data_IF_144950208127
#
_entry.id   IF_144950208127
#
_cell.length_a   1.000
_cell.length_b   1.000
_cell.length_c   1.000
_cell.angle_alpha   90.00
_cell.angle_beta   90.00
_cell.angle_gamma   90.00
#
_symmetry.space_group_name_H-M   'P 1'
#
loop_
_entity.id
_entity.type
_entity.pdbx_description
1 polymer ?
#
# COMPACT_ATOMS: atom_id res chain seq x y z
N UNK A 1 -17.83 -25.31 3.20
CA UNK A 1 -18.15 -24.23 2.59
C UNK A 1 -16.62 -23.75 2.12
N UNK A 2 -16.02 -23.37 1.47
CA UNK A 2 -14.54 -22.98 1.22
C UNK A 2 -14.84 -21.46 0.58
N UNK A 3 -15.16 -20.38 1.35
CA UNK A 3 -15.02 -19.07 1.05
C UNK A 3 -14.12 -18.63 0.54
N UNK A 4 -13.58 -17.34 -0.39
CA UNK A 4 -12.57 -16.99 -0.95
C UNK A 4 -12.15 -16.36 0.13
N UNK A 5 -10.91 -16.06 0.31
CA UNK A 5 -10.63 -14.89 1.46
C UNK A 5 -10.82 -13.55 0.66
N UNK A 6 -11.02 -12.72 1.72
CA UNK A 6 -11.32 -11.24 0.91
C UNK A 6 -10.21 -10.23 0.15
N UNK A 7 -8.71 -10.74 0.36
CA UNK A 7 -7.77 -11.00 -0.44
C UNK A 7 -7.50 -11.38 -1.64
N UNK A 8 -8.01 -12.65 -1.64
CA UNK A 8 -8.36 -13.25 -3.12
C UNK A 8 -9.01 -12.53 -3.91
N UNK A 9 -10.39 -12.67 -3.60
CA UNK A 9 -11.35 -12.16 -4.14
C UNK A 9 -10.84 -10.44 -5.03
N UNK A 10 -10.20 -9.52 -3.88
CA UNK A 10 -10.03 -8.42 -4.62
C UNK A 10 -8.26 -8.60 -5.33
N UNK A 11 -7.85 -9.26 -5.40
CA UNK A 11 -6.79 -9.79 -6.28
C UNK A 11 -7.41 -10.14 -7.40
N UNK A 12 -8.55 -11.08 -7.74
CA UNK A 12 -8.99 -11.44 -9.13
C UNK A 12 -9.93 -10.06 -9.66
N UNK A 13 -10.66 -9.34 -8.68
CA UNK A 13 -11.10 -7.83 -8.87
C UNK A 13 -10.01 -7.18 -9.30
N UNK A 14 -8.87 -7.03 -8.64
CA UNK A 14 -7.65 -5.64 -9.41
C UNK A 14 -7.25 -6.61 -10.77
N UNK A 15 -7.03 -8.36 -11.33
CA UNK A 15 -7.05 -8.35 -12.69
C UNK A 15 -7.97 -8.09 -13.27
N UNK A 16 -9.06 -8.27 -13.63
CA UNK A 16 -10.16 -7.83 -13.96
C UNK A 16 -10.83 -6.24 -14.62
N UNK A 17 -9.85 -5.52 -13.22
CA UNK A 17 -10.11 -4.52 -13.62
C UNK A 17 -8.67 -3.80 -14.46
N UNK A 18 -7.64 -4.09 -14.00
CA UNK A 18 -6.38 -3.64 -15.56
C UNK A 18 -7.17 -4.74 -16.18
N UNK A 19 -7.70 -5.63 -16.78
CA UNK A 19 -8.13 -5.87 -18.12
C UNK A 19 -9.58 -4.78 -18.52
N UNK A 20 -10.62 -4.22 -17.93
CA UNK A 20 -11.44 -3.41 -18.08
C UNK A 20 -11.01 -2.04 -18.34
N UNK A 21 -10.35 -1.23 -17.44
CA UNK A 21 -9.99 -0.17 -17.07
C UNK A 21 -9.64 0.73 -18.38
N UNK A 22 -9.21 -0.10 -19.41
CA UNK A 22 -9.48 1.19 -20.32
C UNK A 22 -10.27 1.73 -21.62
N UNK A 23 -11.14 1.25 -20.68
CA UNK A 23 -12.78 1.89 -21.01
C UNK A 23 -13.88 2.83 -20.35
N UNK A 24 -13.33 2.41 -18.81
CA UNK A 24 -13.92 3.29 -17.93
C UNK A 24 -12.85 4.17 -17.33
N UNK A 25 -13.15 5.33 -18.24
CA UNK A 25 -12.86 6.73 -17.56
C UNK A 25 -13.55 7.64 -16.38
N UNK A 26 -12.77 7.84 -15.10
CA UNK A 26 -13.58 8.52 -13.93
C UNK A 26 -13.85 7.53 -12.64
N UNK A 27 -13.50 6.06 -12.89
CA UNK A 27 -13.51 5.39 -11.54
C UNK A 27 -13.03 5.82 -10.60
N UNK A 28 -13.46 5.59 -9.11
CA UNK A 28 -12.12 6.09 -7.86
C UNK A 28 -12.63 3.90 -7.71
N UNK A 29 -10.61 3.32 -7.05
CA UNK A 29 -10.97 1.83 -6.73
C UNK A 29 -10.53 2.03 -5.21
N UNK A 30 -10.89 1.31 -4.40
CA UNK A 30 -10.79 1.05 -3.05
C UNK A 30 -10.38 -0.32 -2.96
N UNK A 31 -8.83 -0.66 -2.73
CA UNK A 31 -8.57 -2.01 -1.91
C UNK A 31 -7.93 -2.05 -0.49
N UNK A 32 -8.86 -2.55 -0.17
CA UNK A 32 -8.92 -2.79 1.67
C UNK A 32 -8.21 -4.13 1.90
N UNK A 33 -6.52 -4.45 2.34
CA UNK A 33 -6.17 -5.53 2.46
C UNK A 33 -5.86 -6.59 0.87
N UNK A 34 -5.91 -5.77 0.41
CA UNK A 34 -5.66 -6.84 -1.12
C UNK A 34 -4.44 -7.19 -0.68
N UNK A 35 -3.28 -7.31 -0.06
CA UNK A 35 -1.71 -8.14 0.10
C UNK A 35 -2.56 -8.78 1.62
N UNK A 36 -3.23 -9.24 2.01
CA UNK A 36 -3.89 -10.19 3.05
C UNK A 36 -3.17 -11.47 2.73
N UNK A 37 -2.41 -11.99 3.18
CA UNK A 37 -1.58 -13.44 3.22
C UNK A 37 -0.64 -13.71 2.42
N UNK A 38 -0.18 -12.47 1.51
CA UNK A 38 1.36 -12.15 0.92
C UNK A 38 2.16 -12.02 1.22
N UNK A 39 3.19 -11.90 0.51
CA UNK A 39 4.80 -11.24 1.13
C UNK A 39 5.70 -11.29 0.05
N UNK A 40 6.86 -10.34 0.17
CA UNK A 40 8.03 -10.85 -0.42
C UNK A 40 7.58 -10.79 -2.44
N UNK A 41 8.20 -11.30 -3.18
CA UNK A 41 8.02 -10.85 -5.04
C UNK A 41 6.33 -10.79 -5.40
N UNK A 42 5.54 -11.91 -4.41
CA UNK A 42 3.90 -11.92 -4.91
C UNK A 42 3.80 -10.42 -4.24
N UNK A 43 3.97 -10.12 -3.44
CA UNK A 43 3.22 -8.60 -3.02
C UNK A 43 3.57 -7.63 -4.12
N UNK A 44 5.13 -7.77 -3.90
CA UNK A 44 5.65 -6.63 -5.27
C UNK A 44 4.59 -6.76 -6.40
N UNK A 45 4.29 -7.73 -7.04
CA UNK A 45 3.65 -7.76 -8.39
C UNK A 45 2.46 -7.47 -8.12
N UNK A 46 1.73 -7.56 -6.85
CA UNK A 46 0.54 -6.98 -6.62
C UNK A 46 0.73 -5.01 -6.63
N UNK A 47 1.73 -4.89 -6.00
CA UNK A 47 2.23 -3.40 -6.11
C UNK A 47 2.07 -2.63 -7.53
N UNK A 48 2.92 -3.34 -8.13
CA UNK A 48 3.19 -2.75 -9.27
C UNK A 48 1.68 -3.25 -10.38
N UNK A 49 1.18 -4.25 -9.85
CA UNK A 49 -0.40 -4.36 -10.74
C UNK A 49 -1.27 -2.71 -10.50
N UNK A 50 -1.66 -2.66 -8.76
CA UNK A 50 -1.65 -1.06 -8.38
C UNK A 50 -1.55 0.00 -8.74
N UNK A 51 -0.07 0.14 -9.29
CA UNK A 51 0.26 1.41 -9.89
C UNK A 51 0.04 1.64 -11.51
N UNK A 52 0.08 0.32 -11.89
CA UNK A 52 -0.83 0.17 -13.42
C UNK A 52 -2.00 0.76 -13.67
N UNK A 53 -3.01 0.19 -12.71
CA UNK A 53 -4.00 0.13 -12.67
C UNK A 53 -4.11 1.82 -12.52
N UNK A 54 -3.41 2.37 -11.21
CA UNK A 54 -3.44 3.75 -10.91
C UNK A 54 -3.33 4.91 -12.55
N UNK A 55 -3.00 3.69 -13.17
CA UNK A 55 -2.64 5.06 -14.83
C UNK A 55 -3.77 5.80 -15.50
N UNK A 56 -5.37 4.75 -15.14
CA UNK A 56 -6.47 4.80 -15.46
C UNK A 56 -7.54 5.27 -14.81
N UNK A 57 -7.15 5.02 -13.29
CA UNK A 57 -8.42 5.58 -12.87
C UNK A 57 -7.51 5.98 -11.28
N UNK A 58 -8.27 6.35 -10.24
CA UNK A 58 -8.06 6.93 -8.71
C UNK A 58 -7.91 5.60 -8.00
N UNK A 59 -6.69 5.05 -7.43
CA UNK A 59 -6.39 3.69 -6.65
C UNK A 59 -6.45 4.37 -5.26
N UNK A 60 -7.01 3.82 -4.21
CA UNK A 60 -6.81 3.94 -2.73
C UNK A 60 -6.60 2.52 -2.15
N UNK A 61 -5.03 2.15 -1.93
CA UNK A 61 -4.88 1.10 -1.36
C UNK A 61 -4.50 1.10 0.14
N UNK A 62 -4.86 0.48 0.88
CA UNK A 62 -4.95 0.32 2.24
C UNK A 62 -3.77 -1.18 2.50
N UNK A 63 -2.86 -0.70 3.19
CA UNK A 63 -1.85 -2.24 3.13
C UNK A 63 -0.56 -1.83 4.44
N UNK A 64 -0.09 -2.59 5.02
CA UNK A 64 0.83 -2.28 5.71
C UNK A 64 1.98 -3.09 5.18
N UNK A 65 2.26 -3.68 3.81
CA UNK A 65 3.57 -4.04 3.17
C UNK A 65 4.05 -3.12 2.80
N UNK A 66 5.41 -3.05 2.80
CA UNK A 66 6.09 -2.23 2.55
C UNK A 66 6.55 -1.98 0.75
N UNK A 67 6.17 -3.11 0.00
CA UNK A 67 6.50 -3.77 -1.23
C UNK A 67 5.40 -3.15 -1.77
N UNK A 68 4.04 -2.81 -1.11
CA UNK A 68 2.93 -2.58 -1.98
C UNK A 68 3.54 -0.57 -1.65
N UNK A 69 3.19 -0.01 -0.66
CA UNK A 69 3.40 1.09 -0.38
C UNK A 69 4.69 2.14 -1.10
N UNK A 70 5.39 1.12 -1.45
CA UNK A 70 6.49 1.91 -2.34
C UNK A 70 6.22 2.10 -3.62
N UNK A 71 5.11 1.54 -4.07
CA UNK A 71 4.44 1.99 -5.46
C UNK A 71 3.54 3.11 -5.58
N UNK A 72 3.32 3.63 -4.51
CA UNK A 72 2.45 4.66 -4.21
C UNK A 72 2.66 5.92 -4.79
N UNK A 73 1.98 6.80 -5.35
CA UNK A 73 2.27 8.06 -5.89
C UNK A 73 2.16 8.90 -4.69
N UNK A 74 1.15 9.50 -3.97
CA UNK A 74 0.78 9.81 -2.77
C UNK A 74 0.85 8.94 -1.53
N UNK A 75 1.75 9.00 -0.30
CA UNK A 75 1.77 8.29 0.34
C UNK A 75 1.36 8.32 1.89
N UNK A 76 0.18 8.52 2.29
CA UNK A 76 -0.71 8.74 3.66
C UNK A 76 -0.30 7.66 4.42
N UNK A 77 -0.06 8.51 5.14
CA UNK A 77 0.14 8.12 6.75
C UNK A 77 -0.79 7.97 8.13
N UNK A 78 -1.16 7.00 8.00
CA UNK A 78 -2.76 6.88 9.31
C UNK A 78 -2.38 6.61 10.99
N UNK A 79 -2.24 7.68 11.91
CA UNK A 79 -2.20 7.27 12.88
C UNK A 79 -2.93 7.42 13.87
N UNK A 80 -3.31 6.89 15.29
CA UNK A 80 -3.58 7.13 16.03
C UNK A 80 -3.54 7.55 17.53
N UNK A 81 -3.33 8.49 18.29
CA UNK A 81 -3.41 9.10 19.10
C UNK A 81 -4.18 9.44 20.15
N UNK A 82 -4.33 9.46 21.64
CA UNK A 82 -4.96 9.37 22.76
C UNK A 82 -4.66 10.42 23.33
N UNK A 83 -5.57 11.90 23.41
CA UNK A 83 -5.33 12.79 23.80
C UNK A 83 -6.61 13.17 24.54
N UNK A 84 -6.74 13.79 25.82
CA UNK A 84 -7.45 13.96 26.64
C UNK A 84 -8.98 12.79 26.54
N UNK A 85 -8.44 11.01 26.41
CA UNK A 85 -9.04 10.17 27.24
C UNK A 85 -10.18 10.22 25.53
N UNK A 86 -9.36 10.47 24.27
CA UNK A 86 -10.09 10.15 23.80
C UNK A 86 -9.57 10.01 21.94
N UNK A 87 -9.72 8.93 21.79
CA UNK A 87 -9.11 8.40 20.54
C UNK A 87 -8.95 9.14 19.16
N UNK A 88 -7.94 9.97 18.81
CA UNK A 88 -7.57 10.56 17.63
C UNK A 88 -7.43 9.93 16.26
N UNK A 89 -7.51 9.86 15.03
CA UNK A 89 -7.09 9.37 13.92
C UNK A 89 -7.05 10.52 13.30
N UNK A 90 -5.26 10.90 12.88
CA UNK A 90 -4.71 11.77 11.97
C UNK A 90 -3.90 11.03 10.89
N UNK A 91 -4.44 11.75 9.55
CA UNK A 91 -3.76 11.65 8.46
C UNK A 91 -3.06 12.55 7.96
N UNK A 92 -1.90 12.46 7.46
CA UNK A 92 -1.25 13.39 6.75
C UNK A 92 -0.18 12.78 5.34
N UNK A 93 -0.02 13.10 4.21
CA UNK A 93 0.76 12.95 3.56
C UNK A 93 2.10 12.63 3.66
N UNK A 94 3.18 11.74 3.02
CA UNK A 94 4.55 11.70 3.52
C UNK A 94 5.16 12.26 2.13
N UNK A 95 6.35 13.35 2.63
CA UNK A 95 7.39 13.68 1.60
C UNK A 95 8.34 12.45 1.44
N UNK A 96 8.57 12.68 0.43
CA UNK A 96 10.11 11.49 -0.22
C UNK A 96 10.86 11.08 0.88
N UNK A 97 11.21 12.21 1.55
CA UNK A 97 11.98 11.84 2.73
C UNK A 97 11.95 10.99 4.44
N UNK A 98 10.23 11.97 4.51
CA UNK A 98 9.72 10.50 5.28
C UNK A 98 9.10 9.52 4.56
N UNK A 99 8.92 9.11 3.15
CA UNK A 99 8.43 7.72 3.16
C UNK A 99 9.72 6.91 3.10
N UNK A 100 11.01 6.88 3.40
CA UNK A 100 11.54 6.48 3.60
C UNK A 100 11.75 5.87 4.72
N UNK A 101 12.02 7.09 5.79
CA UNK A 101 11.35 6.77 7.10
C UNK A 101 9.93 5.75 7.79
N UNK A 102 9.12 6.01 6.77
CA UNK A 102 7.99 5.04 7.14
C UNK A 102 8.67 3.45 6.33
N UNK A 103 8.83 3.39 5.49
CA UNK A 103 8.88 2.30 4.83
C UNK A 103 10.50 1.13 5.83
N UNK A 104 11.25 2.04 6.12
CA UNK A 104 12.04 1.81 7.41
C UNK A 104 11.12 0.93 8.62
N UNK A 105 10.43 1.82 8.88
CA UNK A 105 9.44 1.53 10.10
C UNK A 105 8.58 0.11 9.76
N UNK A 106 7.94 0.21 8.47
CA UNK A 106 7.53 -1.12 7.72
C UNK A 106 8.17 -2.33 8.02
N UNK A 107 9.46 -2.12 7.39
CA UNK A 107 10.46 -3.65 7.60
C UNK A 107 11.07 -3.65 8.68
N UNK A 108 11.37 -2.64 9.63
CA UNK A 108 12.14 -3.12 10.68
C UNK A 108 11.39 -2.99 12.29
N UNK A 109 9.80 -3.04 12.13
CA UNK A 109 9.09 -2.87 13.06
C UNK A 109 9.26 -1.36 13.87
N UNK A 110 9.67 -1.79 15.27
CA UNK A 110 9.63 -0.67 16.47
C UNK A 110 11.30 -0.04 15.49
N UNK A 111 11.90 -1.01 16.12
CA UNK A 111 13.49 -0.83 16.04
C UNK A 111 14.19 -0.23 14.19
N UNK A 112 14.45 0.55 14.04
CA UNK A 112 14.18 1.47 12.93
C UNK A 112 16.13 1.68 13.13
N UNK A 113 17.33 0.99 12.45
CA UNK A 113 18.34 1.49 12.13
C UNK A 113 18.62 1.44 10.58
N UNK A 114 19.76 1.76 10.68
CA UNK A 114 20.67 2.45 9.67
C UNK A 114 20.80 1.51 8.48
N UNK A 115 20.67 0.37 8.91
CA UNK A 115 20.26 -1.18 7.64
C UNK A 115 18.66 -1.70 7.14
N UNK A 116 18.04 -0.98 7.87
CA UNK A 116 16.69 -0.54 7.50
C UNK A 116 16.48 0.62 6.84
N UNK A 117 16.69 1.26 6.69
CA UNK A 117 16.64 2.83 6.35
C UNK A 117 17.61 2.62 4.66
N UNK A 118 18.15 1.87 4.61
CA UNK A 118 19.35 1.56 3.14
C UNK A 118 18.20 0.72 2.74
N UNK A 119 17.59 -0.18 3.23
CA UNK A 119 16.99 -1.02 2.62
C UNK A 119 15.86 -0.72 2.19
N UNK A 120 15.58 0.44 2.49
CA UNK A 120 14.22 1.52 2.46
C UNK A 120 14.38 2.20 1.15
N UNK A 121 15.74 2.90 0.94
CA UNK A 121 15.84 4.00 0.16
C UNK A 121 15.91 2.58 -1.68
N UNK A 122 16.77 1.48 -1.04
CA UNK A 122 17.13 0.62 -2.15
C UNK A 122 15.71 0.65 -2.91
N UNK A 123 14.74 -0.08 -1.85
CA UNK A 123 13.07 -0.44 -2.03
C UNK A 123 12.68 0.55 -3.23
N UNK A 124 12.76 1.83 -2.36
CA UNK A 124 11.88 3.47 -2.94
C UNK A 124 12.31 3.80 -4.38
N UNK A 125 13.99 3.22 -4.91
CA UNK A 125 14.56 3.72 -5.99
C UNK A 125 14.25 2.57 -7.06
N UNK A 126 14.26 1.54 -6.60
CA UNK A 126 14.00 -0.26 -7.34
C UNK A 126 12.25 -0.04 -7.63
#
# INVERSE_FOLDING_TARGET
MRVASGGELSRVMLVLKELISKEDGGSVIIFDEADSGIGGAVAETVGRKIKNLSSSCQVICITHLPQVAKFAETHLLVTKTLEDKKTQVRIRSLPREERVKELARMIGGINITEKTIEAAKEMLNG
#
